data_IF_915609683584
#
_entry.id   IF_915609683584
#
_cell.length_a   1.000
_cell.length_b   1.000
_cell.length_c   1.000
_cell.angle_alpha   90.00
_cell.angle_beta   90.00
_cell.angle_gamma   90.00
#
_symmetry.space_group_name_H-M   'P 1'
#
loop_
_entity.id
_entity.type
_entity.pdbx_description
1 polymer ?
#
# COMPACT_ATOMS: atom_id res chain seq x y z
N UNK A 1 6.51 64.11 -26.70
CA UNK A 1 7.39 63.15 -25.23
C UNK A 1 7.09 61.83 -25.79
N UNK A 2 7.84 61.65 -27.14
CA UNK A 2 7.63 60.14 -27.52
C UNK A 2 8.98 59.45 -28.32
N UNK A 3 10.01 60.18 -28.06
CA UNK A 3 11.71 59.76 -28.44
C UNK A 3 12.13 59.39 -27.77
N UNK A 4 12.63 59.18 -26.60
CA UNK A 4 13.63 58.96 -25.43
C UNK A 4 13.33 57.05 -25.58
N UNK A 5 12.53 56.59 -26.04
CA UNK A 5 12.62 54.86 -25.47
C UNK A 5 13.17 53.91 -26.64
N UNK A 6 13.90 54.55 -27.90
CA UNK A 6 13.88 53.69 -29.01
C UNK A 6 15.34 53.21 -28.81
N UNK A 7 16.25 53.72 -28.13
CA UNK A 7 17.46 53.54 -27.83
C UNK A 7 17.62 52.27 -27.31
N UNK A 8 18.33 50.70 -28.07
CA UNK A 8 17.97 49.09 -27.36
C UNK A 8 18.64 48.84 -26.22
N UNK A 9 19.50 50.08 -25.51
CA UNK A 9 20.16 49.81 -24.18
C UNK A 9 19.14 50.29 -23.46
N UNK A 10 17.99 51.04 -23.57
CA UNK A 10 16.92 51.35 -22.82
C UNK A 10 16.16 50.87 -22.65
N UNK A 11 15.57 49.75 -23.88
CA UNK A 11 14.97 48.91 -23.74
C UNK A 11 15.26 47.75 -23.01
N UNK A 12 16.37 47.45 -23.25
CA UNK A 12 17.04 46.33 -21.61
C UNK A 12 17.19 46.96 -21.01
N UNK A 13 17.64 47.57 -20.25
CA UNK A 13 17.20 48.44 -18.78
C UNK A 13 16.01 47.91 -18.55
N UNK A 14 14.93 48.47 -19.18
CA UNK A 14 13.32 48.60 -18.82
C UNK A 14 13.10 46.99 -18.68
N UNK A 15 13.76 46.60 -19.50
CA UNK A 15 12.96 45.01 -19.44
C UNK A 15 13.41 43.94 -18.57
N UNK A 16 15.11 44.13 -18.24
CA UNK A 16 15.77 44.12 -16.33
C UNK A 16 15.14 44.53 -15.58
N UNK A 17 14.77 45.86 -15.64
CA UNK A 17 14.22 46.38 -14.08
C UNK A 17 12.58 45.68 -13.97
N UNK A 18 11.70 45.34 -14.78
CA UNK A 18 10.67 45.02 -15.10
C UNK A 18 10.99 43.21 -14.05
N UNK A 19 11.74 42.43 -15.14
CA UNK A 19 12.11 41.52 -14.39
C UNK A 19 12.90 41.53 -12.65
N UNK A 20 13.43 42.66 -12.65
CA UNK A 20 14.21 42.42 -11.29
C UNK A 20 12.44 42.42 -10.27
N UNK A 21 11.43 43.46 -10.72
CA UNK A 21 10.24 43.98 -9.87
C UNK A 21 9.37 43.19 -9.67
N UNK A 22 9.23 41.99 -10.81
CA UNK A 22 8.49 40.43 -10.82
C UNK A 22 9.91 39.63 -9.47
N UNK A 23 10.00 39.62 -9.80
CA UNK A 23 11.53 39.27 -8.47
C UNK A 23 10.81 40.00 -7.16
N UNK A 24 11.14 41.08 -7.08
CA UNK A 24 10.74 41.75 -5.89
C UNK A 24 9.11 41.66 -5.43
N UNK A 25 8.08 41.59 -6.34
CA UNK A 25 6.95 41.10 -6.05
C UNK A 25 6.17 39.42 -6.07
N UNK A 26 7.71 38.85 -6.08
CA UNK A 26 7.65 37.21 -5.97
C UNK A 26 6.55 36.65 -4.77
N UNK A 27 7.53 37.23 -3.70
CA UNK A 27 6.77 36.73 -2.07
C UNK A 27 4.74 37.34 -2.17
N UNK A 28 4.41 38.57 -2.86
CA UNK A 28 3.04 38.81 -3.04
C UNK A 28 2.59 37.88 -3.94
N UNK A 29 3.28 38.03 -5.02
CA UNK A 29 2.08 37.03 -6.44
C UNK A 29 2.21 35.38 -6.14
N UNK A 30 3.07 35.25 -5.47
CA UNK A 30 3.00 33.83 -5.40
C UNK A 30 1.57 32.93 -4.35
N UNK A 31 1.05 33.46 -3.23
CA UNK A 31 -0.01 33.19 -2.80
C UNK A 31 -1.42 33.36 -3.89
N UNK A 32 -1.17 34.36 -4.54
CA UNK A 32 -2.33 34.81 -5.58
C UNK A 32 -1.93 34.05 -6.47
N UNK A 33 -0.93 33.36 -7.16
CA UNK A 33 -0.98 32.60 -8.31
C UNK A 33 -1.57 31.24 -7.45
N UNK A 34 -1.36 30.71 -6.81
CA UNK A 34 -1.94 29.80 -5.83
C UNK A 34 -2.96 29.63 -5.80
N UNK A 35 -4.10 30.56 -5.19
CA UNK A 35 -5.28 30.77 -4.86
C UNK A 35 -5.88 31.41 -6.56
N UNK A 36 -5.11 31.53 -7.74
CA UNK A 36 -5.45 31.52 -9.05
C UNK A 36 -5.94 29.82 -9.61
N UNK A 37 -4.83 29.15 -9.47
CA UNK A 37 -3.97 28.28 -9.68
C UNK A 37 -5.63 27.49 -9.09
N UNK A 38 -6.09 26.99 -7.81
CA UNK A 38 -6.98 26.73 -7.42
C UNK A 38 -8.57 26.96 -7.70
N UNK A 39 -8.29 28.15 -8.10
CA UNK A 39 -9.96 29.31 -8.27
C UNK A 39 -10.00 28.55 -10.13
N UNK A 40 -8.61 28.51 -10.68
CA UNK A 40 -8.63 27.92 -12.21
C UNK A 40 -9.40 26.85 -12.25
N UNK A 41 -9.07 25.70 -11.30
CA UNK A 41 -9.42 24.22 -11.18
C UNK A 41 -11.01 24.11 -10.82
N UNK A 42 -11.58 25.05 -9.80
CA UNK A 42 -12.88 25.28 -9.46
C UNK A 42 -13.68 25.52 -10.91
N UNK A 43 -12.89 27.24 -11.87
CA UNK A 43 -13.65 27.69 -12.43
C UNK A 43 -13.94 26.60 -13.83
N UNK A 44 -13.34 25.45 -14.04
CA UNK A 44 -12.90 24.57 -15.37
C UNK A 44 -13.53 23.70 -14.80
N UNK A 45 -13.51 23.19 -13.54
CA UNK A 45 -14.98 22.17 -13.41
C UNK A 45 -16.44 22.28 -13.45
N UNK A 46 -16.50 23.75 -12.70
CA UNK A 46 -18.05 23.90 -12.70
C UNK A 46 -19.04 24.59 -14.00
N UNK A 47 -17.77 25.28 -14.76
CA UNK A 47 -18.59 25.88 -15.98
C UNK A 47 -18.18 25.37 -17.48
N UNK A 48 -17.02 24.82 -18.06
CA UNK A 48 -16.83 24.22 -19.18
C UNK A 48 -15.60 23.05 -19.03
N UNK A 49 -16.12 21.83 -18.98
CA UNK A 49 -14.86 21.05 -18.65
C UNK A 49 -13.68 20.64 -19.94
N UNK A 50 -12.84 21.43 -19.92
CA UNK A 50 -11.76 21.14 -20.61
C UNK A 50 -10.76 20.17 -20.44
N UNK A 51 -10.88 19.06 -20.53
CA UNK A 51 -9.79 17.95 -20.18
C UNK A 51 -8.24 18.94 -20.41
N UNK A 52 -7.89 19.34 -21.55
CA UNK A 52 -6.45 19.97 -21.65
C UNK A 52 -6.68 21.14 -20.91
N UNK A 53 -7.22 21.83 -20.76
CA UNK A 53 -6.74 23.31 -19.50
C UNK A 53 -7.13 22.67 -18.22
N UNK A 54 -7.75 21.67 -17.76
CA UNK A 54 -7.72 21.19 -16.19
C UNK A 54 -6.17 21.03 -16.16
N UNK A 55 -5.98 19.76 -17.52
CA UNK A 55 -4.59 19.31 -17.25
C UNK A 55 -3.49 20.29 -16.99
N UNK A 56 -3.14 21.35 -17.33
CA UNK A 56 -2.76 22.16 -17.81
C UNK A 56 -2.58 23.03 -16.15
N UNK A 57 -3.87 23.63 -15.36
CA UNK A 57 -3.76 23.70 -14.35
C UNK A 57 -3.67 23.11 -13.58
N UNK A 58 -3.63 21.93 -13.36
CA UNK A 58 -3.11 21.39 -12.17
C UNK A 58 -1.80 21.21 -12.99
N UNK A 59 -1.02 20.97 -13.69
CA UNK A 59 0.54 21.15 -14.01
C UNK A 59 1.27 22.19 -13.15
N UNK A 60 0.51 23.59 -13.69
CA UNK A 60 0.98 24.74 -12.42
C UNK A 60 1.01 24.57 -10.96
N UNK A 61 -0.12 23.86 -10.80
CA UNK A 61 -0.17 24.00 -9.01
C UNK A 61 0.86 23.01 -8.48
N UNK A 62 1.07 21.64 -9.49
CA UNK A 62 2.06 20.75 -8.97
C UNK A 62 3.54 21.53 -9.07
N UNK A 63 3.82 22.27 -10.34
CA UNK A 63 5.46 23.67 -10.43
C UNK A 63 4.84 24.11 -9.55
N UNK A 64 3.80 25.10 -8.68
CA UNK A 64 4.11 26.23 -7.74
C UNK A 64 4.03 25.53 -6.65
N UNK A 65 3.65 24.26 -6.05
CA UNK A 65 4.06 23.49 -5.18
C UNK A 65 5.43 22.87 -4.63
N UNK A 66 5.83 22.32 -6.08
CA UNK A 66 7.53 22.00 -5.62
C UNK A 66 8.42 22.46 -5.74
N UNK A 67 8.15 23.80 -6.70
CA UNK A 67 9.38 25.54 -6.13
C UNK A 67 8.84 25.83 -4.78
N UNK A 68 7.65 26.09 -4.20
CA UNK A 68 7.68 26.35 -2.59
C UNK A 68 8.42 25.36 -1.74
N UNK A 69 9.23 24.30 -2.19
CA UNK A 69 9.64 23.23 -1.52
C UNK A 69 11.11 23.55 -1.54
N UNK A 70 11.30 24.12 -3.02
CA UNK A 70 13.55 24.76 -2.97
C UNK A 70 13.25 25.76 -2.32
N UNK A 71 12.44 26.78 -2.76
CA UNK A 71 12.73 27.30 -2.05
C UNK A 71 12.77 28.02 -0.42
N UNK A 72 12.56 27.10 0.30
CA UNK A 72 12.37 27.05 2.12
C UNK A 72 13.83 26.59 2.16
N UNK A 73 14.87 25.93 1.24
CA UNK A 73 16.08 25.61 1.46
C UNK A 73 17.20 26.73 0.81
N UNK A 74 16.58 27.76 0.59
CA UNK A 74 17.62 29.08 0.24
C UNK A 74 17.61 30.53 1.27
N UNK A 75 16.37 29.97 1.95
CA UNK A 75 15.96 31.58 2.77
C UNK A 75 16.33 31.08 4.06
N UNK A 76 18.26 31.52 5.18
CA UNK A 76 17.94 30.95 5.94
C UNK A 76 17.14 31.70 7.30
N UNK A 77 15.96 31.42 7.64
CA UNK A 77 15.97 31.46 9.51
C UNK A 77 16.18 32.79 9.70
N UNK A 78 14.97 33.69 9.36
CA UNK A 78 14.66 35.08 10.14
C UNK A 78 13.41 35.08 10.07
N UNK A 79 12.24 34.66 10.99
CA UNK A 79 10.95 34.92 11.06
C UNK A 79 10.49 34.03 11.93
N UNK A 80 9.42 33.69 13.29
CA UNK A 80 9.49 33.07 14.13
C UNK A 80 10.06 32.40 15.16
N UNK A 81 10.15 33.16 16.91
CA UNK A 81 9.63 33.45 17.56
C UNK A 81 10.15 34.55 18.31
N UNK A 82 9.59 35.38 18.52
CA UNK A 82 10.17 36.39 19.67
C UNK A 82 8.22 37.33 19.78
N UNK A 83 7.03 36.40 19.91
CA UNK A 83 6.02 37.02 21.53
C UNK A 83 6.57 37.10 22.46
N UNK A 84 6.69 38.67 22.99
CA UNK A 84 6.61 39.01 24.77
C UNK A 84 7.59 38.65 24.89
N UNK A 85 8.39 40.41 25.25
CA UNK A 85 8.51 41.37 26.61
C UNK A 85 9.38 41.91 26.12
N UNK A 86 8.81 43.29 25.84
CA UNK A 86 8.85 44.62 26.70
C UNK A 86 10.63 45.12 26.61
N UNK A 87 10.38 46.31 25.80
CA UNK A 87 11.79 47.77 26.48
C UNK A 87 12.64 48.11 25.38
N UNK A 88 12.58 49.13 24.76
CA UNK A 88 11.27 50.77 24.17
C UNK A 88 12.34 51.71 24.40
N UNK A 89 11.58 52.50 23.06
CA UNK A 89 11.81 53.68 22.45
C UNK A 89 13.02 54.15 21.56
N UNK A 90 13.46 54.83 20.87
CA UNK A 90 12.26 55.60 20.06
C UNK A 90 12.97 56.21 18.59
N UNK A 91 12.97 56.24 17.90
CA UNK A 91 12.83 57.44 16.62
C UNK A 91 13.83 58.09 16.12
N UNK A 92 14.33 58.13 15.22
CA UNK A 92 13.96 59.87 14.23
C UNK A 92 14.23 59.10 12.75
N UNK A 93 13.20 59.84 11.58
CA UNK A 93 13.39 59.85 10.59
C UNK A 93 14.00 60.35 9.73
N UNK A 94 14.17 60.60 8.15
CA UNK A 94 13.95 61.30 7.08
C UNK A 94 15.40 61.30 6.18
N UNK A 95 14.77 60.73 5.06
CA UNK A 95 15.28 61.45 3.58
C UNK A 95 16.60 61.74 3.32
N UNK A 96 16.90 61.24 1.68
CA UNK A 96 17.16 61.82 0.59
C UNK A 96 18.70 61.84 0.04
N UNK A 97 19.05 61.76 -0.65
CA UNK A 97 19.63 62.02 -2.18
C UNK A 97 21.51 62.21 -1.82
N UNK A 98 22.48 61.87 -2.89
CA UNK A 98 22.48 61.65 -4.35
C UNK A 98 23.91 61.09 -4.59
N UNK A 99 24.24 60.22 -5.69
CA UNK A 99 25.47 61.36 -6.50
C UNK A 99 26.53 60.66 -5.91
N UNK A 100 27.93 60.74 -6.36
CA UNK A 100 28.18 59.85 -8.07
C UNK A 100 29.93 59.70 -7.70
N UNK A 101 30.05 58.82 -8.74
CA UNK A 101 31.78 58.83 -9.23
C UNK A 101 32.74 58.31 -7.93
N UNK A 102 34.00 58.26 -8.66
CA UNK A 102 34.92 57.39 -9.93
C UNK A 102 36.03 57.17 -9.67
N UNK A 103 36.77 56.26 -9.75
CA UNK A 103 38.39 55.83 -10.09
C UNK A 103 39.13 55.57 -9.13
N UNK A 104 39.53 54.50 -9.29
CA UNK A 104 40.79 53.54 -9.72
C UNK A 104 42.12 54.53 -8.85
N UNK A 105 42.84 53.65 -8.85
CA UNK A 105 44.35 53.87 -8.53
C UNK A 105 45.14 52.57 -8.39
N UNK A 106 46.45 51.97 -8.70
CA UNK A 106 47.14 50.77 -8.64
C UNK A 106 47.90 50.90 -7.29
N UNK A 107 48.51 50.44 -6.72
CA UNK A 107 49.69 49.83 -6.56
C UNK A 107 50.64 49.65 -5.14
N UNK A 108 51.45 47.89 -5.58
CA UNK A 108 52.47 47.63 -4.14
C UNK A 108 52.49 47.97 -2.81
N UNK A 109 52.18 47.09 -2.59
CA UNK A 109 53.64 46.70 -1.16
C UNK A 109 54.03 45.64 -0.65
N UNK A 110 54.51 44.50 -1.50
CA UNK A 110 54.73 43.27 -0.63
C UNK A 110 55.43 43.42 0.41
N UNK A 111 55.26 42.80 1.89
CA UNK A 111 56.62 42.33 2.60
C UNK A 111 55.80 41.49 3.82
N UNK A 112 55.52 40.09 4.20
CA UNK A 112 55.78 39.47 5.03
C UNK A 112 55.41 39.27 6.57
N UNK A 113 54.21 38.89 6.70
CA UNK A 113 53.75 38.07 7.84
C UNK A 113 52.96 36.75 7.59
N UNK A 114 53.32 35.92 6.73
CA UNK A 114 51.49 35.23 6.61
C UNK A 114 52.54 33.57 6.39
N UNK A 115 53.40 32.97 7.30
CA UNK A 115 53.49 31.00 7.69
C UNK A 115 52.40 30.98 8.80
N UNK A 116 52.07 31.61 9.76
CA UNK A 116 50.91 31.12 10.69
C UNK A 116 49.35 31.36 10.02
N UNK A 117 49.06 31.66 9.39
CA UNK A 117 47.63 31.94 8.81
C UNK A 117 47.14 30.76 7.60
N UNK A 118 48.16 30.30 6.81
CA UNK A 118 47.79 29.45 6.15
C UNK A 118 48.11 28.27 6.57
N UNK A 119 48.84 27.88 7.28
CA UNK A 119 48.97 26.25 8.22
C UNK A 119 47.47 25.90 9.00
N UNK A 120 46.74 27.17 9.90
CA UNK A 120 46.04 27.09 10.11
C UNK A 120 44.16 26.97 9.38
N UNK A 121 44.40 27.40 8.28
CA UNK A 121 42.99 27.20 7.32
C UNK A 121 43.18 25.59 6.59
N UNK A 122 44.05 25.51 6.66
CA UNK A 122 44.22 23.72 5.82
C UNK A 122 44.02 22.94 6.77
N UNK A 123 44.49 22.80 8.48
CA UNK A 123 43.58 21.85 9.54
C UNK A 123 42.90 22.10 9.46
N UNK A 124 42.17 23.08 9.66
CA UNK A 124 40.49 23.59 9.58
C UNK A 124 39.51 22.71 8.54
N UNK A 125 40.38 23.38 7.17
CA UNK A 125 39.46 22.13 5.78
C UNK A 125 39.85 20.59 6.19
N UNK A 126 40.61 20.30 6.30
CA UNK A 126 41.06 18.79 6.70
C UNK A 126 40.18 18.53 7.82
N UNK A 127 40.10 18.54 8.86
CA UNK A 127 39.26 18.75 10.02
C UNK A 127 37.86 19.03 9.75
N UNK A 128 37.47 19.75 9.01
CA UNK A 128 36.28 19.35 8.29
C UNK A 128 35.82 18.48 7.03
N UNK A 129 36.62 17.78 6.27
CA UNK A 129 36.53 16.99 5.48
C UNK A 129 36.17 15.75 6.35
N UNK A 130 36.69 15.32 7.12
CA UNK A 130 37.04 14.24 8.23
C UNK A 130 36.14 14.23 8.83
N UNK A 131 35.24 15.12 9.63
CA UNK A 131 34.06 15.45 9.98
C UNK A 131 32.80 14.80 8.86
N UNK A 132 32.74 15.08 7.96
CA UNK A 132 31.93 15.38 6.35
C UNK A 132 31.76 13.69 6.18
N UNK A 133 33.28 12.86 6.43
CA UNK A 133 33.25 11.71 6.01
C UNK A 133 33.16 10.93 7.09
N UNK A 134 32.99 11.06 8.44
CA UNK A 134 32.44 10.38 9.38
C UNK A 134 30.99 10.81 9.50
N UNK A 135 30.29 11.71 9.42
CA UNK A 135 28.91 11.74 9.17
C UNK A 135 28.21 11.00 8.54
N UNK A 136 29.05 11.29 7.05
CA UNK A 136 28.19 10.64 5.76
C UNK A 136 28.57 8.70 6.07
N UNK A 137 29.68 8.52 6.70
CA UNK A 137 29.48 6.39 7.24
C UNK A 137 28.72 6.41 8.31
N UNK A 138 28.01 7.02 8.84
CA UNK A 138 27.57 7.34 10.29
C UNK A 138 25.90 7.14 9.66
N UNK A 139 25.58 7.71 8.84
CA UNK A 139 24.37 8.20 7.93
C UNK A 139 24.01 6.42 6.99
N UNK A 140 25.25 6.34 6.32
CA UNK A 140 25.20 4.87 5.92
C UNK A 140 25.38 3.59 6.29
N UNK A 141 25.81 4.03 7.47
CA UNK A 141 25.24 2.45 8.44
C UNK A 141 24.01 2.44 9.10
N UNK A 142 23.34 3.49 9.24
CA UNK A 142 22.30 4.02 10.15
C UNK A 142 21.04 3.14 8.73
N UNK A 143 21.99 3.87 7.20
CA UNK A 143 20.67 3.41 5.90
C UNK A 143 20.54 1.55 6.10
N UNK A 144 21.84 1.03 6.00
CA UNK A 144 22.32 -0.31 5.44
C UNK A 144 21.16 -0.86 6.92
N UNK A 145 21.27 -0.72 8.03
CA UNK A 145 20.16 -1.02 9.51
C UNK A 145 19.45 -1.44 9.11
N UNK A 146 18.40 0.00 8.27
CA UNK A 146 17.13 0.27 8.28
C UNK A 146 16.83 -1.32 7.15
N UNK A 147 17.73 -0.74 5.84
CA UNK A 147 17.80 -2.11 5.07
C UNK A 147 17.43 -3.27 5.35
N UNK A 148 18.35 -3.56 6.52
CA UNK A 148 18.66 -4.89 6.84
C UNK A 148 16.90 -5.41 7.78
N UNK A 149 17.30 -4.17 8.36
CA UNK A 149 15.82 -4.84 9.28
C UNK A 149 14.34 -4.78 8.43
N UNK A 150 14.14 -3.81 7.29
CA UNK A 150 13.07 -4.57 6.36
C UNK A 150 13.25 -5.24 5.53
N UNK A 151 14.57 -6.06 5.56
CA UNK A 151 14.78 -7.34 4.84
C UNK A 151 14.15 -8.30 6.09
N UNK A 152 14.15 -8.06 7.07
CA UNK A 152 13.97 -9.21 7.92
C UNK A 152 12.49 -9.25 8.05
N UNK A 153 11.93 -8.18 8.03
CA UNK A 153 10.03 -8.34 8.81
C UNK A 153 9.66 -8.84 7.05
N UNK A 154 10.20 -8.34 5.70
CA UNK A 154 9.54 -8.85 4.55
C UNK A 154 10.29 -10.43 4.57
N UNK A 155 11.30 -10.74 5.09
CA UNK A 155 11.20 -12.83 4.68
C UNK A 155 10.42 -13.16 5.86
N UNK A 156 10.04 -13.29 7.14
CA UNK A 156 9.21 -13.16 8.05
C UNK A 156 7.66 -13.00 7.74
N UNK A 157 7.36 -11.99 6.75
CA UNK A 157 6.29 -12.34 5.81
C UNK A 157 5.86 -13.49 4.96
N UNK A 158 7.08 -13.13 4.36
CA UNK A 158 6.89 -14.63 3.32
C UNK A 158 6.73 -15.82 4.33
N UNK A 159 7.80 -15.82 4.96
CA UNK A 159 7.45 -17.55 5.83
C UNK A 159 5.97 -17.29 6.15
N UNK A 160 5.59 -16.53 6.81
CA UNK A 160 4.09 -16.87 7.40
C UNK A 160 2.87 -17.28 6.48
N UNK A 161 2.99 -16.38 4.90
CA UNK A 161 2.24 -16.62 4.45
C UNK A 161 2.69 -17.98 3.80
N UNK A 162 3.94 -18.21 3.60
CA UNK A 162 4.34 -19.92 2.82
C UNK A 162 3.46 -21.15 3.81
N UNK A 163 3.65 -20.59 5.40
CA UNK A 163 3.13 -21.26 6.36
C UNK A 163 1.53 -21.66 5.98
N UNK A 164 1.11 -20.96 5.45
CA UNK A 164 -0.28 -20.47 5.55
C UNK A 164 -0.76 -21.25 4.36
N UNK A 165 0.29 -21.52 3.17
CA UNK A 165 -0.27 -22.38 2.15
C UNK A 165 0.02 -23.37 2.17
N UNK A 166 1.03 -24.14 2.80
CA UNK A 166 1.39 -25.55 2.93
C UNK A 166 0.36 -26.15 4.27
N UNK A 167 0.14 -24.95 5.27
CA UNK A 167 -0.88 -25.49 5.94
C UNK A 167 -2.39 -24.44 6.01
N UNK A 168 -3.38 -25.19 4.72
CA UNK A 168 -4.53 -24.58 4.54
C UNK A 168 -5.71 -24.03 5.79
N UNK A 169 -4.99 -23.67 6.85
CA UNK A 169 -5.95 -23.23 7.79
C UNK A 169 -6.75 -21.72 8.57
N UNK A 170 -7.89 -21.94 8.78
CA UNK A 170 -8.26 -20.84 8.76
C UNK A 170 -7.66 -20.27 10.16
N UNK A 171 -7.13 -20.49 11.03
CA UNK A 171 -6.77 -20.07 12.05
C UNK A 171 -4.89 -19.48 11.66
N UNK A 172 -4.62 -20.07 10.80
CA UNK A 172 -3.06 -19.35 10.61
C UNK A 172 -3.36 -18.05 9.89
N UNK A 173 -4.29 -17.83 9.35
CA UNK A 173 -4.77 -16.43 8.38
C UNK A 173 -4.34 -15.31 9.19
N UNK A 174 -4.54 -15.06 10.40
CA UNK A 174 -4.86 -14.18 11.13
C UNK A 174 -2.90 -13.64 11.28
N UNK A 175 -2.14 -14.59 12.12
CA UNK A 175 -0.66 -14.47 12.01
C UNK A 175 0.33 -13.96 10.18
N UNK A 176 -0.19 -14.67 9.40
CA UNK A 176 0.04 -14.34 8.16
C UNK A 176 -0.68 -12.89 7.81
N UNK A 177 -2.02 -11.89 7.85
CA UNK A 177 -1.90 -10.74 8.00
C UNK A 177 -1.20 -10.27 8.96
N UNK A 178 -0.72 -10.69 9.73
CA UNK A 178 -0.45 -9.41 10.41
C UNK A 178 1.53 -9.26 10.73
N UNK A 179 2.03 -9.98 9.94
CA UNK A 179 3.18 -10.32 9.29
C UNK A 179 3.38 -9.20 8.17
N UNK A 180 2.35 -9.29 7.26
CA UNK A 180 2.30 -8.71 5.73
C UNK A 180 2.18 -7.10 6.29
N UNK A 181 1.10 -6.98 7.02
CA UNK A 181 1.03 -5.15 7.35
C UNK A 181 2.34 -4.50 8.15
N UNK A 182 3.35 -5.45 8.79
CA UNK A 182 4.80 -4.52 8.65
C UNK A 182 5.24 -4.25 8.02
N UNK A 183 4.99 -5.13 6.45
CA UNK A 183 6.13 -4.77 5.73
C UNK A 183 5.69 -3.46 4.82
N UNK A 184 6.52 -2.68 4.89
CA UNK A 184 6.67 -1.01 4.32
C UNK A 184 6.62 -1.10 2.71
N UNK A 185 7.41 -1.99 2.17
CA UNK A 185 6.93 -1.98 0.56
C UNK A 185 5.93 -2.24 -0.05
N UNK A 186 4.68 -1.43 -0.43
CA UNK A 186 3.57 -1.67 -1.00
C UNK A 186 3.54 -2.80 -2.02
N UNK A 187 4.35 -2.71 -2.96
CA UNK A 187 4.64 -3.93 -4.19
C UNK A 187 4.34 -5.28 -3.13
N UNK A 188 5.26 -5.76 -2.45
CA UNK A 188 5.38 -6.90 -1.87
C UNK A 188 4.35 -7.30 -0.76
N UNK A 189 3.87 -6.23 -0.29
CA UNK A 189 2.60 -6.15 0.55
C UNK A 189 1.31 -6.40 -0.03
N UNK A 190 1.11 -5.73 -1.29
CA UNK A 190 0.14 -6.15 -2.59
C UNK A 190 0.14 -7.76 -2.63
N UNK A 191 1.18 -8.05 -2.95
CA UNK A 191 1.71 -9.64 -3.70
C UNK A 191 0.95 -10.57 -2.64
N UNK A 192 1.69 -10.29 -1.32
CA UNK A 192 1.65 -11.31 0.00
C UNK A 192 0.28 -11.37 0.32
N UNK A 193 -0.50 -10.29 0.37
CA UNK A 193 -2.11 -9.79 0.73
C UNK A 193 -2.70 -10.68 -0.83
N UNK A 194 -2.80 -10.85 -1.73
CA UNK A 194 -3.53 -11.36 -2.64
C UNK A 194 -3.29 -13.18 -2.88
N UNK A 195 -1.83 -13.11 -2.69
CA UNK A 195 -1.52 -15.11 -2.19
C UNK A 195 -2.39 -15.14 -0.34
N UNK A 196 -2.95 -14.61 0.79
CA UNK A 196 -3.74 -15.04 1.52
C UNK A 196 -5.13 -15.00 1.25
N UNK A 197 -5.24 -14.00 0.43
CA UNK A 197 -6.78 -13.86 -0.57
C UNK A 197 -7.19 -14.89 -0.94
N UNK A 198 -6.44 -15.50 -2.08
CA UNK A 198 -6.29 -16.69 -2.68
C UNK A 198 -6.38 -17.74 -1.50
N UNK A 199 -5.41 -18.36 -0.70
CA UNK A 199 -5.68 -19.32 0.40
C UNK A 199 -6.98 -19.28 0.76
N UNK A 200 -7.30 -18.28 1.57
CA UNK A 200 -9.07 -17.93 2.29
C UNK A 200 -9.80 -18.53 1.19
N UNK A 201 -9.59 -17.76 0.13
CA UNK A 201 -10.81 -18.58 -1.09
C UNK A 201 -10.46 -19.86 -1.21
N UNK A 202 -9.85 -20.62 -1.13
CA UNK A 202 -9.40 -22.22 -1.27
C UNK A 202 -9.94 -23.06 0.37
N UNK A 203 -9.39 -22.27 1.37
CA UNK A 203 -10.02 -22.77 2.53
C UNK A 203 -11.76 -22.90 2.22
N UNK A 204 -12.53 -21.73 1.97
CA UNK A 204 -13.78 -21.93 1.61
C UNK A 204 -14.26 -22.74 1.09
N UNK A 205 -13.65 -22.71 -0.52
CA UNK A 205 -14.43 -23.40 -1.03
C UNK A 205 -13.97 -25.39 -0.67
N UNK A 206 -13.02 -25.55 0.12
CA UNK A 206 -13.06 -27.15 0.64
C UNK A 206 -14.13 -27.24 1.82
N UNK A 207 -14.30 -26.64 2.56
CA UNK A 207 -15.10 -26.27 3.63
C UNK A 207 -16.93 -26.45 2.80
N UNK A 208 -17.29 -25.78 2.06
CA UNK A 208 -18.29 -26.13 1.62
C UNK A 208 -18.18 -27.42 0.34
N UNK A 209 -17.10 -27.55 0.09
CA UNK A 209 -17.30 -29.11 -1.16
C UNK A 209 -17.54 -30.30 0.22
N UNK A 210 -16.49 -30.26 1.51
CA UNK A 210 -16.87 -31.19 2.64
C UNK A 210 -18.09 -30.81 3.05
N UNK A 211 -18.65 -29.77 2.80
CA UNK A 211 -20.50 -30.20 3.57
C UNK A 211 -21.38 -30.57 2.95
N UNK A 212 -21.00 -30.40 1.25
CA UNK A 212 -22.02 -30.85 0.12
C UNK A 212 -21.50 -32.83 0.00
N UNK A 213 -20.82 -32.86 0.27
CA UNK A 213 -19.89 -34.52 0.70
C UNK A 213 -20.97 -35.22 1.40
N UNK A 214 -21.06 -34.53 2.87
CA UNK A 214 -20.93 -34.69 3.73
C UNK A 214 -22.63 -34.98 3.94
N UNK A 215 -23.27 -33.55 3.39
CA UNK A 215 -25.11 -34.08 2.76
C UNK A 215 -25.15 -34.87 1.83
N UNK A 216 -24.37 -35.08 0.83
CA UNK A 216 -24.64 -36.36 -0.31
C UNK A 216 -24.95 -37.70 0.41
N UNK A 217 -23.57 -37.70 0.82
CA UNK A 217 -23.69 -39.07 2.02
C UNK A 217 -24.96 -39.23 2.66
N UNK A 218 -25.38 -38.52 3.55
CA UNK A 218 -26.32 -38.64 4.61
C UNK A 218 -27.53 -38.78 3.56
N UNK A 219 -28.00 -38.24 2.37
CA UNK A 219 -28.94 -38.90 1.58
C UNK A 219 -28.92 -39.54 0.70
N UNK A 220 -27.86 -40.21 0.69
CA UNK A 220 -27.49 -42.02 0.03
C UNK A 220 -27.68 -42.61 1.80
N UNK A 221 -27.19 -42.88 2.94
CA UNK A 221 -27.60 -43.13 3.92
C UNK A 221 -29.32 -43.29 3.98
N UNK A 222 -29.81 -42.04 3.86
CA UNK A 222 -31.41 -41.76 3.93
C UNK A 222 -31.74 -42.97 3.13
N UNK A 223 -31.55 -43.09 1.92
CA UNK A 223 -32.04 -43.33 0.64
C UNK A 223 -31.79 -44.27 0.66
N UNK A 224 -30.72 -45.25 1.25
CA UNK A 224 -30.39 -47.01 1.60
C UNK A 224 -31.41 -47.10 2.73
N UNK A 225 -31.81 -46.48 3.69
CA UNK A 225 -32.97 -46.73 4.97
C UNK A 225 -34.56 -46.97 4.49
N UNK A 226 -34.63 -45.96 3.65
CA UNK A 226 -36.10 -45.47 2.93
C UNK A 226 -36.49 -47.11 2.23
N UNK A 227 -34.85 -47.35 1.13
CA UNK A 227 -34.93 -48.74 0.56
C UNK A 227 -35.43 -49.44 1.28
N UNK A 228 -34.70 -50.35 2.49
CA UNK A 228 -35.01 -50.97 3.35
C UNK A 228 -36.24 -50.96 4.14
N UNK A 229 -36.51 -49.79 4.33
CA UNK A 229 -38.24 -49.94 4.92
C UNK A 229 -39.44 -50.09 3.90
N UNK A 230 -39.28 -50.00 2.87
CA UNK A 230 -40.63 -50.27 1.83
C UNK A 230 -39.67 -51.03 0.93
N UNK A 231 -38.91 -51.54 0.52
CA UNK A 231 -38.33 -53.17 -0.44
C UNK A 231 -38.98 -53.95 0.35
N UNK A 232 -39.99 -54.96 -0.33
CA UNK A 232 -40.71 -56.37 0.29
C UNK A 232 -39.29 -57.68 0.14
N UNK A 233 -39.49 -58.65 1.22
CA UNK A 233 -38.29 -59.62 1.30
C UNK A 233 -39.58 -60.66 0.90
N UNK A 234 -39.00 -61.69 0.78
CA UNK A 234 -39.72 -63.07 1.15
C UNK A 234 -38.74 -64.21 2.14
N UNK A 235 -39.66 -64.34 2.83
CA UNK A 235 -38.76 -65.36 3.86
C UNK A 235 -39.34 -66.77 4.03
N UNK A 236 -38.60 -68.10 3.76
CA UNK A 236 -39.54 -69.38 3.70
C UNK A 236 -40.00 -69.74 5.22
N UNK A 237 -40.84 -70.70 5.07
CA UNK A 237 -40.93 -71.73 6.58
C UNK A 237 -41.92 -70.56 7.43
N UNK A 238 -42.48 -70.11 6.81
CA UNK A 238 -43.34 -69.33 7.94
C UNK A 238 -42.82 -68.28 8.41
N UNK A 239 -42.10 -67.86 7.64
CA UNK A 239 -40.96 -66.42 8.26
C UNK A 239 -40.24 -66.69 9.49
N UNK A 240 -39.83 -68.46 9.24
CA UNK A 240 -38.61 -69.00 10.76
C UNK A 240 -37.29 -69.38 10.15
N UNK A 241 -37.50 -68.38 8.58
CA UNK A 241 -35.62 -69.10 7.71
C UNK A 241 -34.90 -67.86 8.34
N UNK A 242 -33.61 -68.12 8.47
CA UNK A 242 -32.88 -67.31 8.84
C UNK A 242 -32.36 -66.28 7.68
N UNK A 243 -32.66 -66.67 6.46
CA UNK A 243 -32.36 -65.80 5.71
C UNK A 243 -33.85 -65.20 4.57
N UNK A 244 -33.51 -64.62 3.50
CA UNK A 244 -34.69 -63.89 3.14
C UNK A 244 -33.74 -63.17 1.43
N UNK A 245 -35.13 -63.28 0.79
CA UNK A 245 -35.00 -63.27 -0.59
C UNK A 245 -35.50 -61.94 -1.87
N UNK A 246 -34.88 -61.36 -2.23
CA UNK A 246 -35.57 -60.44 -3.02
C UNK A 246 -36.63 -60.66 -4.03
N UNK A 247 -36.40 -61.74 -4.60
CA UNK A 247 -37.44 -62.58 -5.37
C UNK A 247 -37.79 -63.73 -4.66
N UNK A 248 -39.02 -64.58 -5.04
CA UNK A 248 -39.37 -65.97 -5.02
C UNK A 248 -38.21 -66.55 -6.06
N UNK A 249 -38.26 -66.07 -7.25
CA UNK A 249 -37.71 -66.83 -7.64
C UNK A 249 -36.16 -67.80 -7.45
N UNK A 250 -35.65 -66.54 -6.95
CA UNK A 250 -34.39 -66.80 -6.69
C UNK A 250 -34.27 -67.96 -5.16
N UNK A 251 -35.28 -68.39 -4.61
CA UNK A 251 -35.72 -69.45 -3.79
C UNK A 251 -35.00 -70.67 -4.03
N UNK A 252 -34.32 -71.28 -3.39
CA UNK A 252 -34.51 -73.01 -3.79
C UNK A 252 -35.28 -73.45 -4.23
N UNK A 253 -34.67 -74.43 -4.93
CA UNK A 253 -36.52 -74.97 -6.03
C UNK A 253 -37.10 -76.25 -5.19
N UNK A 254 -36.26 -76.20 -3.73
CA UNK A 254 -36.99 -77.40 -2.56
C UNK A 254 -38.17 -76.56 -1.76
N UNK A 255 -38.40 -74.94 -2.28
CA UNK A 255 -38.93 -74.56 -1.45
C UNK A 255 -40.40 -74.79 -1.76
N UNK A 256 -41.28 -74.39 -0.08
CA UNK A 256 -42.66 -74.93 0.00
C UNK A 256 -43.41 -73.26 0.02
N UNK A 257 -43.71 -72.85 -1.79
CA UNK A 257 -43.94 -71.49 -1.62
C UNK A 257 -45.28 -71.55 -0.91
N UNK A 258 -46.14 -72.48 -0.17
CA UNK A 258 -47.21 -72.15 0.13
C UNK A 258 -47.14 -71.49 1.72
N UNK A 259 -45.99 -71.87 1.85
CA UNK A 259 -44.95 -70.97 3.17
C UNK A 259 -43.94 -70.01 3.33
N UNK A 260 -44.19 -69.24 2.37
CA UNK A 260 -43.88 -68.10 2.10
C UNK A 260 -43.98 -66.86 2.52
N UNK A 261 -43.72 -66.22 3.51
CA UNK A 261 -44.10 -64.90 4.21
C UNK A 261 -43.70 -63.30 3.34
N UNK A 262 -43.86 -62.48 3.23
CA UNK A 262 -43.31 -61.58 2.91
C UNK A 262 -43.60 -60.74 4.01
N UNK A 263 -42.39 -59.49 4.06
CA UNK A 263 -41.91 -58.22 5.15
C UNK A 263 -41.30 -57.75 4.49
N UNK A 264 -41.14 -56.51 5.11
CA UNK A 264 -39.76 -55.46 4.64
C UNK A 264 -38.62 -56.45 5.02
N UNK A 265 -37.31 -55.52 4.21
CA UNK A 265 -36.12 -55.51 4.56
C UNK A 265 -35.65 -55.33 5.90
N UNK A 266 -36.33 -53.99 6.54
CA UNK A 266 -35.75 -53.53 7.77
C UNK A 266 -36.51 -54.68 8.67
N UNK A 267 -37.63 -55.16 8.91
CA UNK A 267 -38.49 -56.23 9.72
C UNK A 267 -37.51 -57.31 9.66
N UNK A 268 -36.88 -57.96 8.58
CA UNK A 268 -36.17 -59.26 8.49
C UNK A 268 -35.00 -59.19 9.28
N UNK A 269 -34.31 -58.04 8.71
CA UNK A 269 -33.10 -57.64 9.45
C UNK A 269 -33.30 -57.28 10.94
N UNK A 270 -34.35 -56.83 11.41
CA UNK A 270 -34.48 -56.60 12.99
C UNK A 270 -34.91 -57.77 13.52
N UNK A 271 -35.31 -58.78 12.73
CA UNK A 271 -35.37 -60.20 12.99
C UNK A 271 -34.03 -61.35 12.67
N UNK A 272 -33.25 -60.90 12.95
CA UNK A 272 -31.59 -60.96 12.51
C UNK A 272 -31.66 -62.06 11.45
N UNK A 273 -32.44 -61.78 10.21
CA UNK A 273 -32.08 -62.13 8.90
C UNK A 273 -31.03 -61.66 8.06
N UNK A 274 -30.54 -62.46 7.57
CA UNK A 274 -29.70 -62.27 6.57
C UNK A 274 -30.35 -62.20 4.92
N UNK A 275 -29.92 -61.70 4.20
CA UNK A 275 -29.76 -61.46 2.71
C UNK A 275 -28.91 -62.88 2.52
N UNK A 276 -29.27 -63.96 1.09
CA UNK A 276 -29.05 -64.37 0.68
C UNK A 276 -27.76 -64.51 -0.10
N UNK A 277 -26.75 -64.50 -0.19
CA UNK A 277 -25.59 -64.71 -0.78
C UNK A 277 -25.30 -64.81 -2.49
N UNK A 278 -26.63 -65.62 -2.99
CA UNK A 278 -27.38 -66.35 -3.71
C UNK A 278 -28.23 -65.84 -4.36
N UNK A 279 -28.28 -64.31 -5.70
CA UNK A 279 -29.18 -63.83 -5.90
C UNK A 279 -28.42 -63.73 -7.65
#
# INVERSE_FOLDING_TARGET
MKKIFEKPTLKKILFVLAVLFIIILAPITMPLMFMGGCFGIWRFTKRKPNIRKRNIAIAVTIVGILGSYAVGKLTPDVIKEQTEQTQVTKFTSNSSSSSSSSQTSNSASNSTTSSSKKEKQEKELQEAQKQKQEEEKKAREEQARQEAETMKIVEEANQAVQQLENNQVADNISPAQAAVERVSDPTTKANLTARIGQVQNAINQQAEEARLAEEARQQAERQTAEQQQTRTVYVARYGRADVYWYSMENMPSNTRFDRVVSMTEADAIASGKRHTSKE
#
